data_IF_934665719919
#
_entry.id   IF_934665719919
#
_cell.length_a   1.000
_cell.length_b   1.000
_cell.length_c   1.000
_cell.angle_alpha   90.00
_cell.angle_beta   90.00
_cell.angle_gamma   90.00
#
_symmetry.space_group_name_H-M   'P 1'
#
loop_
_entity.id
_entity.type
_entity.pdbx_description
1 polymer ?
#
# COMPACT_ATOMS: atom_id res chain seq x y z
N UNK A 1 35.97 -16.88 -6.54
CA UNK A 1 36.44 -18.33 -6.48
C UNK A 1 36.78 -19.26 -7.53
N UNK A 2 37.43 -19.85 -7.84
CA UNK A 2 38.28 -19.86 -8.92
C UNK A 2 38.55 -21.68 -9.28
N UNK A 3 37.17 -22.18 -10.24
CA UNK A 3 37.41 -23.73 -9.81
C UNK A 3 38.44 -24.05 -10.42
N UNK A 4 39.25 -25.26 -10.63
CA UNK A 4 40.14 -26.07 -11.29
C UNK A 4 40.00 -27.40 -11.34
N UNK A 5 40.13 -28.06 -12.52
CA UNK A 5 39.92 -29.14 -13.12
C UNK A 5 41.36 -29.84 -12.79
N UNK A 6 41.46 -31.66 -12.35
CA UNK A 6 42.76 -32.09 -11.84
C UNK A 6 43.67 -32.58 -12.98
N UNK A 7 43.53 -31.95 -14.09
CA UNK A 7 44.43 -31.46 -15.37
C UNK A 7 44.86 -30.35 -15.37
N UNK A 8 45.08 -29.16 -14.67
CA UNK A 8 45.90 -28.66 -14.60
C UNK A 8 46.25 -27.69 -15.65
N UNK A 9 44.49 -27.00 -15.91
CA UNK A 9 44.51 -26.50 -17.25
C UNK A 9 43.47 -25.00 -16.84
N UNK A 10 43.68 -24.20 -16.58
CA UNK A 10 43.40 -22.61 -16.80
C UNK A 10 42.29 -22.71 -17.67
N UNK A 11 40.89 -22.57 -17.26
CA UNK A 11 40.20 -22.40 -17.85
C UNK A 11 39.65 -20.68 -17.77
N UNK A 12 40.34 -19.91 -18.93
CA UNK A 12 40.52 -18.62 -19.01
C UNK A 12 39.32 -17.52 -19.12
N UNK A 13 39.68 -16.60 -18.54
CA UNK A 13 38.76 -15.49 -18.59
C UNK A 13 37.74 -15.28 -20.20
N UNK A 14 36.27 -15.11 -19.57
CA UNK A 14 35.28 -14.89 -21.07
C UNK A 14 34.90 -13.71 -20.74
N UNK A 15 35.73 -12.65 -21.32
CA UNK A 15 34.73 -10.95 -21.82
C UNK A 15 33.51 -11.66 -22.12
N UNK A 16 32.84 -11.33 -21.56
CA UNK A 16 30.69 -10.99 -21.81
C UNK A 16 30.86 -9.16 -21.99
N UNK A 17 30.72 -8.49 -23.38
CA UNK A 17 30.47 -7.39 -23.90
C UNK A 17 28.86 -7.14 -22.67
N UNK A 18 29.23 -5.41 -22.42
CA UNK A 18 28.06 -4.95 -22.42
C UNK A 18 27.45 -4.79 -23.55
N UNK A 19 26.39 -4.89 -24.02
CA UNK A 19 26.04 -4.83 -25.64
C UNK A 19 24.12 -4.23 -24.76
N UNK A 20 24.54 -2.78 -24.45
CA UNK A 20 22.96 -1.76 -24.16
C UNK A 20 22.11 -2.58 -25.04
N UNK A 21 20.82 -3.04 -24.51
CA UNK A 21 20.00 -2.65 -25.41
C UNK A 21 19.56 -1.91 -26.49
N UNK A 22 18.90 -1.63 -27.55
CA UNK A 22 18.17 -0.82 -27.86
C UNK A 22 17.07 -0.05 -27.84
N UNK A 23 16.89 1.54 -28.72
CA UNK A 23 15.15 2.22 -27.50
C UNK A 23 14.56 1.56 -28.25
N UNK A 24 13.79 0.12 -27.80
CA UNK A 24 12.57 -0.09 -28.15
C UNK A 24 11.30 1.08 -27.79
N UNK A 25 10.87 1.83 -28.99
CA UNK A 25 9.77 2.91 -28.65
C UNK A 25 8.53 2.76 -27.63
N UNK A 26 8.69 3.70 -27.22
CA UNK A 26 7.57 4.48 -26.00
C UNK A 26 5.93 3.73 -26.65
N UNK A 27 5.29 3.28 -25.86
CA UNK A 27 4.10 3.38 -26.12
C UNK A 27 3.52 4.56 -26.02
N UNK A 28 3.13 5.69 -26.68
CA UNK A 28 2.27 6.34 -26.67
C UNK A 28 1.13 6.00 -26.13
N UNK A 29 0.69 6.72 -24.59
CA UNK A 29 -0.71 6.04 -24.32
C UNK A 29 -1.54 6.76 -23.77
N UNK A 30 -1.57 7.93 -24.40
CA UNK A 30 -2.63 9.20 -24.27
C UNK A 30 -3.71 8.48 -24.56
N UNK A 31 -4.73 8.12 -23.84
CA UNK A 31 -6.20 7.53 -23.72
C UNK A 31 -6.97 7.63 -22.71
N UNK A 32 -7.91 8.31 -22.47
CA UNK A 32 -8.53 8.83 -21.40
C UNK A 32 -10.11 8.11 -21.71
N UNK A 33 -10.19 6.89 -20.38
CA UNK A 33 -11.50 6.55 -20.48
C UNK A 33 -11.63 4.67 -20.47
N UNK A 34 -11.17 4.32 -19.29
CA UNK A 34 -11.62 3.09 -18.58
C UNK A 34 -12.09 2.93 -17.16
N UNK A 35 -13.06 2.58 -16.88
CA UNK A 35 -13.04 2.70 -15.51
C UNK A 35 -12.13 1.33 -14.85
N UNK A 36 -11.92 2.21 -14.14
CA UNK A 36 -10.64 1.31 -13.18
C UNK A 36 -10.89 0.14 -12.64
N UNK A 37 -11.53 -0.97 -12.99
CA UNK A 37 -11.53 -2.32 -11.97
C UNK A 37 -10.10 -2.35 -11.31
N UNK A 38 -10.67 -2.91 -10.07
CA UNK A 38 -9.65 -3.13 -9.36
C UNK A 38 -9.32 -4.53 -9.28
N UNK A 39 -7.37 -4.71 -9.88
CA UNK A 39 -6.88 -5.94 -9.92
C UNK A 39 -6.47 -6.60 -8.77
N UNK A 40 -6.78 -5.66 -7.62
CA UNK A 40 -5.94 -7.10 -6.03
C UNK A 40 -4.95 -6.31 -5.94
N UNK A 41 -3.91 -6.04 -7.02
CA UNK A 41 -2.67 -5.85 -6.48
C UNK A 41 -2.46 -4.41 -6.04
N UNK A 42 -1.27 -4.39 -4.91
CA UNK A 42 -0.90 -3.13 -4.35
C UNK A 42 -1.15 -1.64 -5.59
N UNK A 43 -2.37 -0.96 -5.59
CA UNK A 43 -2.47 -0.31 -6.20
C UNK A 43 -1.62 1.16 -5.62
N UNK A 44 -1.48 2.52 -6.17
CA UNK A 44 -1.26 3.61 -6.10
C UNK A 44 -1.51 3.58 -4.40
N UNK A 45 -3.27 3.63 -3.48
CA UNK A 45 -3.96 4.02 -2.92
C UNK A 45 -3.12 3.85 -1.65
N UNK A 46 -2.28 2.49 -1.42
CA UNK A 46 -1.69 1.68 -0.39
C UNK A 46 -0.76 2.74 -0.11
N UNK A 47 -0.27 3.15 -0.60
CA UNK A 47 1.11 4.00 -0.47
C UNK A 47 1.37 5.18 1.07
N UNK A 48 1.71 4.88 1.37
CA UNK A 48 2.20 6.15 2.66
C UNK A 48 2.44 7.40 2.15
N UNK A 49 2.21 8.79 2.11
CA UNK A 49 2.73 10.31 1.77
C UNK A 49 3.66 10.20 2.25
N UNK A 50 5.06 10.43 1.46
CA UNK A 50 6.08 10.89 1.66
C UNK A 50 6.49 11.58 3.42
N UNK A 51 6.67 11.53 4.36
CA UNK A 51 7.43 11.92 5.56
C UNK A 51 6.05 11.94 6.73
N UNK A 52 5.02 10.98 5.98
CA UNK A 52 3.81 10.27 7.33
C UNK A 52 4.76 10.12 8.13
N UNK A 53 4.56 10.23 9.61
CA UNK A 53 5.02 9.67 10.61
C UNK A 53 4.21 9.14 11.50
N UNK A 54 3.09 9.67 11.79
CA UNK A 54 1.71 9.40 12.82
C UNK A 54 0.62 9.08 11.81
N UNK A 55 -0.15 8.32 12.69
CA UNK A 55 -1.76 7.55 11.94
C UNK A 55 -2.42 8.95 11.56
N UNK A 56 -2.52 10.02 12.58
CA UNK A 56 -3.02 11.56 11.71
C UNK A 56 -2.46 12.13 10.42
N UNK A 57 -1.43 12.29 9.81
CA UNK A 57 -1.03 12.69 8.95
C UNK A 57 -1.39 11.90 7.94
N UNK A 58 -2.07 10.33 7.88
CA UNK A 58 -2.78 9.51 6.92
C UNK A 58 -4.08 10.04 6.96
N UNK A 59 -4.69 10.18 8.10
CA UNK A 59 -6.09 10.61 8.43
C UNK A 59 -6.33 12.41 7.32
N UNK A 60 -5.44 12.78 7.72
CA UNK A 60 -5.70 14.48 7.20
C UNK A 60 -5.65 14.27 5.39
N UNK A 61 -4.05 13.50 5.19
CA UNK A 61 -3.95 13.22 3.85
C UNK A 61 -5.18 12.47 3.08
N UNK A 62 -5.31 11.28 3.87
CA UNK A 62 -7.31 11.27 3.18
C UNK A 62 -8.14 11.86 3.47
N UNK A 63 -8.11 12.89 3.58
CA UNK A 63 -9.27 13.80 4.20
C UNK A 63 -10.42 13.32 4.94
N UNK A 64 -9.86 12.12 6.06
CA UNK A 64 -10.85 11.47 6.12
C UNK A 64 -11.87 12.16 7.89
N UNK A 65 -12.85 12.25 7.45
CA UNK A 65 -14.08 12.66 8.30
C UNK A 65 -14.04 12.31 9.99
N UNK A 66 -14.19 12.90 10.67
CA UNK A 66 -13.73 12.68 12.66
C UNK A 66 -13.96 11.59 12.99
N UNK A 67 -15.45 10.85 12.14
CA UNK A 67 -15.98 9.70 12.46
C UNK A 67 -14.94 8.05 12.20
N UNK A 68 -14.69 8.71 10.81
CA UNK A 68 -13.79 8.01 10.01
C UNK A 68 -12.25 7.95 10.51
N UNK A 69 -11.96 9.33 11.13
CA UNK A 69 -10.26 8.96 11.77
C UNK A 69 -10.54 8.30 13.04
N UNK A 70 -11.15 8.69 13.49
CA UNK A 70 -11.62 7.60 14.93
C UNK A 70 -11.85 6.38 14.83
N UNK A 71 -12.60 6.02 13.68
CA UNK A 71 -12.72 4.45 13.41
C UNK A 71 -11.03 3.73 12.85
N UNK A 72 -10.31 4.92 12.47
CA UNK A 72 -9.04 4.01 11.72
C UNK A 72 -8.06 4.05 13.02
N UNK A 73 -8.30 5.11 13.73
CA UNK A 73 -7.46 4.68 15.48
C UNK A 73 -7.22 3.84 16.02
N UNK A 74 -8.96 3.48 15.98
CA UNK A 74 -9.60 2.67 17.21
C UNK A 74 -9.18 1.13 16.42
N UNK A 75 -9.08 1.03 15.08
CA UNK A 75 -8.67 -0.44 14.11
C UNK A 75 -6.98 -0.25 14.63
N UNK A 76 -6.22 0.80 14.57
CA UNK A 76 -4.48 0.91 14.69
C UNK A 76 -4.37 0.33 15.89
N UNK A 77 -4.96 0.96 16.75
CA UNK A 77 -4.71 -0.35 18.38
C UNK A 77 -5.51 -1.38 18.89
N UNK A 78 -6.29 -1.72 18.18
CA UNK A 78 -6.75 -3.01 17.80
C UNK A 78 -5.66 -4.30 18.42
N UNK A 79 -6.21 -4.56 19.59
CA UNK A 79 -4.90 -6.11 19.92
C UNK A 79 -3.63 -5.42 20.08
N UNK A 80 -3.21 -3.91 20.24
CA UNK A 80 -2.38 -3.39 21.41
C UNK A 80 -1.85 -3.65 22.80
N UNK A 81 -3.49 -3.79 23.10
CA UNK A 81 -3.84 -3.50 24.87
C UNK A 81 -4.45 -4.91 25.62
N UNK A 82 -4.42 -4.85 26.45
CA UNK A 82 -5.40 -5.77 27.15
C UNK A 82 -6.48 -5.99 26.83
N UNK A 83 -7.07 -7.45 26.85
CA UNK A 83 -8.16 -8.12 26.36
C UNK A 83 -9.78 -6.88 26.53
N UNK A 84 -9.87 -6.32 27.51
CA UNK A 84 -11.01 -5.11 27.84
C UNK A 84 -10.68 -4.11 26.82
N UNK A 85 -9.69 -3.67 26.27
CA UNK A 85 -9.44 -2.70 25.29
C UNK A 85 -9.58 -2.76 23.74
N UNK A 86 -9.69 -4.57 23.78
CA UNK A 86 -10.21 -4.79 22.54
C UNK A 86 -11.58 -4.73 22.34
N UNK A 87 -12.70 -5.02 23.39
CA UNK A 87 -14.21 -4.79 23.38
C UNK A 87 -14.47 -3.30 22.88
N UNK A 88 -13.85 -2.52 24.23
CA UNK A 88 -14.08 -1.16 24.27
C UNK A 88 -13.80 -0.43 22.35
N UNK A 89 -12.20 -0.92 22.08
CA UNK A 89 -12.29 -0.49 20.96
C UNK A 89 -13.23 -1.31 19.70
N UNK A 90 -13.35 -1.76 20.07
CA UNK A 90 -14.88 -2.75 19.10
C UNK A 90 -16.17 -2.05 18.95
N UNK A 91 -16.51 -1.61 20.46
CA UNK A 91 -17.47 -0.93 20.30
C UNK A 91 -17.47 0.40 20.06
N UNK A 92 -16.47 1.05 20.18
CA UNK A 92 -16.33 2.11 19.48
C UNK A 92 -15.80 2.66 18.51
N UNK A 93 -15.64 1.18 17.28
CA UNK A 93 -15.61 1.24 15.97
C UNK A 93 -17.33 1.42 15.23
N UNK A 94 -17.74 0.36 16.52
CA UNK A 94 -19.22 0.22 15.83
C UNK A 94 -20.26 1.86 16.20
N UNK A 95 -20.32 2.05 16.82
CA UNK A 95 -20.65 3.48 17.36
C UNK A 95 -20.03 4.50 16.21
N UNK A 96 -18.94 4.58 15.84
CA UNK A 96 -18.77 5.66 14.71
C UNK A 96 -19.24 4.85 13.69
N UNK A 97 -19.27 3.57 13.11
CA UNK A 97 -19.64 3.57 11.94
C UNK A 97 -21.26 3.30 11.69
N UNK A 98 -21.87 3.37 12.88
CA UNK A 98 -23.54 3.36 12.51
C UNK A 98 -23.91 4.83 13.00
N UNK A 99 -22.63 5.78 13.01
CA UNK A 99 -23.03 7.35 12.63
C UNK A 99 -22.82 7.29 11.72
N UNK A 100 -22.03 7.34 10.91
CA UNK A 100 -21.51 7.54 9.77
C UNK A 100 -22.63 7.00 8.14
N UNK A 101 -23.01 5.22 9.13
CA UNK A 101 -24.07 4.71 7.86
C UNK A 101 -25.34 5.99 7.98
N UNK A 102 -25.77 6.78 9.53
CA UNK A 102 -26.85 7.28 9.31
C UNK A 102 -26.60 8.99 8.55
N UNK A 103 -25.38 9.13 8.40
CA UNK A 103 -25.03 10.47 7.77
C UNK A 103 -25.08 9.73 6.21
N UNK A 104 -24.54 9.12 5.87
CA UNK A 104 -25.04 8.58 4.01
C UNK A 104 -25.94 8.46 4.16
N UNK A 105 -27.04 7.59 4.70
CA UNK A 105 -28.57 7.49 4.67
C UNK A 105 -29.32 8.73 4.29
N UNK A 106 -29.05 9.81 5.17
CA UNK A 106 -29.50 11.29 5.03
C UNK A 106 -29.06 11.53 3.61
N UNK A 107 -27.82 11.60 3.20
CA UNK A 107 -27.25 11.81 1.82
C UNK A 107 -27.76 11.60 0.79
N UNK A 108 -28.28 10.30 1.03
CA UNK A 108 -29.19 9.00 -0.39
C UNK A 108 -30.55 9.29 -0.14
N UNK A 109 -30.98 9.97 0.63
CA UNK A 109 -32.66 10.64 0.88
C UNK A 109 -32.62 11.89 0.23
#
# INVERSE_FOLDING_TARGET
MSVIDPKGRYIGARNVRFTSPPPHSMPDCTKPGAPISSDGGSTSYYELPQGATELNDLIEHKAMSFALGNIFKACYRFGEKDAASRMYDLNKIIYFAERLKKVEERRAA
#
